data_IF_628110219464
#
_entry.id   IF_628110219464
#
_cell.length_a   1.000
_cell.length_b   1.000
_cell.length_c   1.000
_cell.angle_alpha   90.00
_cell.angle_beta   90.00
_cell.angle_gamma   90.00
#
_symmetry.space_group_name_H-M   'P 1'
#
loop_
_entity.id
_entity.type
_entity.pdbx_description
1 polymer ?
#
# COMPACT_ATOMS: atom_id res chain seq x y z
N UNK A 1 39.28 9.92 3.93
CA UNK A 1 38.08 9.02 3.05
C UNK A 1 36.96 9.17 3.90
N UNK A 2 36.11 9.62 3.82
CA UNK A 2 34.59 9.42 4.19
C UNK A 2 34.14 8.35 3.56
N UNK A 3 34.14 7.14 4.55
CA UNK A 3 33.39 5.33 4.33
C UNK A 3 31.69 6.10 3.75
N UNK A 4 31.46 6.16 2.70
CA UNK A 4 30.40 6.04 2.33
C UNK A 4 29.41 5.21 2.91
N UNK A 5 28.22 5.22 3.87
CA UNK A 5 27.58 4.49 4.69
C UNK A 5 26.52 4.32 2.78
N UNK A 6 26.51 2.80 3.01
CA UNK A 6 25.72 1.82 2.14
C UNK A 6 24.31 2.12 2.88
N UNK A 7 23.75 2.73 2.04
CA UNK A 7 22.66 3.14 2.59
C UNK A 7 22.04 2.31 2.58
N UNK A 8 21.03 1.84 3.90
CA UNK A 8 20.57 0.66 4.38
C UNK A 8 19.21 1.02 3.67
N UNK A 9 19.04 -0.72 3.17
CA UNK A 9 17.52 -0.88 2.21
C UNK A 9 16.34 -0.64 2.91
N UNK A 10 15.36 0.35 3.23
CA UNK A 10 14.51 0.39 4.01
C UNK A 10 13.70 -1.07 4.38
N UNK A 11 13.32 -1.33 5.36
CA UNK A 11 12.83 -1.96 5.97
C UNK A 11 11.48 -3.10 4.57
N UNK A 12 10.66 -2.13 4.58
CA UNK A 12 9.77 -2.30 3.38
C UNK A 12 9.89 -2.58 1.83
N UNK A 13 11.08 -2.06 1.38
CA UNK A 13 11.71 -2.92 0.95
C UNK A 13 12.17 -4.37 0.74
N UNK A 14 12.74 -4.53 1.86
CA UNK A 14 13.55 -5.81 1.82
C UNK A 14 12.20 -6.97 2.44
N UNK A 15 10.95 -7.07 2.58
CA UNK A 15 10.31 -8.13 2.96
C UNK A 15 9.78 -8.33 1.73
N UNK A 16 9.30 -9.71 1.81
CA UNK A 16 8.60 -10.32 0.43
C UNK A 16 6.94 -10.05 0.29
N UNK A 17 6.35 -9.54 1.16
CA UNK A 17 5.00 -8.44 1.35
C UNK A 17 5.09 -7.60 2.10
N UNK A 18 4.31 -6.50 1.28
CA UNK A 18 4.33 -5.01 2.21
C UNK A 18 2.45 -4.59 1.79
N UNK A 19 2.08 -4.87 2.68
CA UNK A 19 0.83 -4.06 2.97
C UNK A 19 1.00 -2.50 3.20
N UNK A 20 0.82 -1.82 2.89
CA UNK A 20 0.19 -0.15 3.23
C UNK A 20 -0.99 0.45 3.42
N UNK A 21 -1.40 1.17 4.56
CA UNK A 21 -2.62 1.61 4.95
C UNK A 21 -2.59 2.72 4.42
N UNK A 22 -3.45 3.33 3.52
CA UNK A 22 -3.68 4.37 3.01
C UNK A 22 -4.78 5.63 3.61
N UNK A 23 -4.77 6.89 4.06
CA UNK A 23 -5.73 8.33 4.27
C UNK A 23 -5.08 8.78 5.20
N UNK A 24 -6.62 9.19 5.78
CA UNK A 24 -6.31 10.44 7.00
C UNK A 24 -7.15 10.20 7.67
N UNK A 25 -6.73 9.62 8.84
CA UNK A 25 -7.47 9.51 9.94
C UNK A 25 -8.39 10.46 10.64
N UNK A 26 -8.65 11.98 10.42
CA UNK A 26 -8.58 12.76 11.27
C UNK A 26 -10.19 13.44 10.16
N UNK A 27 -10.51 12.48 9.26
CA UNK A 27 -11.47 12.28 8.40
C UNK A 27 -12.08 11.68 8.11
N UNK A 28 -12.75 10.77 9.29
CA UNK A 28 -14.11 10.01 9.16
C UNK A 28 -13.38 8.70 8.69
N UNK A 29 -14.40 8.06 7.55
CA UNK A 29 -14.02 6.42 6.85
C UNK A 29 -12.71 6.70 6.14
N UNK A 30 -12.26 8.09 5.93
CA UNK A 30 -11.20 8.19 4.76
C UNK A 30 -9.27 7.13 5.75
N UNK A 31 -9.60 6.92 7.22
CA UNK A 31 -8.99 6.60 7.95
C UNK A 31 -9.16 4.95 7.86
N UNK A 32 -10.14 4.29 6.96
CA UNK A 32 -9.88 2.66 6.85
C UNK A 32 -8.77 2.44 6.65
N UNK A 33 -7.81 2.82 5.77
CA UNK A 33 -6.50 1.56 5.48
C UNK A 33 -5.63 1.68 6.66
N UNK A 34 -5.22 3.08 7.25
CA UNK A 34 -4.40 3.21 8.72
C UNK A 34 -5.24 2.19 10.14
N UNK A 35 -6.37 2.14 10.02
CA UNK A 35 -7.03 1.58 10.94
C UNK A 35 -7.36 -0.41 10.47
N UNK A 36 -6.68 -0.58 9.61
CA UNK A 36 -6.74 -1.80 9.09
C UNK A 36 -5.36 -2.54 9.15
N UNK A 37 -4.46 -1.24 9.55
CA UNK A 37 -3.17 -2.06 9.25
C UNK A 37 -2.68 -1.61 10.98
N UNK A 38 -3.33 -1.32 11.72
CA UNK A 38 -3.49 -0.99 13.23
C UNK A 38 -4.07 -2.50 13.97
N UNK A 39 -4.90 -3.08 13.03
CA UNK A 39 -5.88 -3.85 13.75
C UNK A 39 -5.25 -5.11 13.62
N UNK A 40 -5.00 -5.11 11.97
CA UNK A 40 -3.50 -6.34 11.92
C UNK A 40 -2.81 -6.69 12.63
N UNK A 41 -1.78 -5.18 13.55
CA UNK A 41 -0.27 -5.46 13.91
C UNK A 41 -0.74 -5.71 15.56
N UNK A 42 -2.60 -5.00 16.03
CA UNK A 42 -2.84 -5.57 17.61
C UNK A 42 -3.52 -6.92 17.50
N UNK A 43 -3.98 -7.69 16.42
CA UNK A 43 -4.45 -8.82 16.37
C UNK A 43 -4.03 -9.91 16.26
N UNK A 44 -3.16 -9.88 15.25
CA UNK A 44 -2.33 -11.35 14.83
C UNK A 44 -0.78 -11.17 15.04
N UNK A 45 -0.72 -12.23 14.94
CA UNK A 45 1.21 -12.40 15.16
C UNK A 45 1.67 -12.28 13.04
N UNK A 46 2.26 -11.03 13.02
CA UNK A 46 2.73 -10.72 11.73
C UNK A 46 4.11 -11.19 11.40
N UNK A 47 4.02 -12.23 10.41
CA UNK A 47 5.10 -12.80 10.04
C UNK A 47 6.33 -12.16 9.52
N UNK A 48 7.51 -12.77 9.72
CA UNK A 48 8.94 -12.01 9.59
C UNK A 48 8.99 -11.66 7.93
N UNK A 49 8.27 -12.22 6.92
CA UNK A 49 8.08 -11.86 5.95
C UNK A 49 7.24 -10.70 4.90
N UNK A 50 6.81 -10.28 5.89
CA UNK A 50 5.40 -9.15 5.86
C UNK A 50 5.39 -8.17 6.50
N UNK A 51 5.62 -7.10 5.80
CA UNK A 51 5.82 -4.97 6.47
C UNK A 51 4.44 -4.83 6.37
N UNK A 52 4.01 -4.21 7.64
CA UNK A 52 2.72 -3.74 7.87
C UNK A 52 2.91 -1.96 8.07
N UNK A 53 2.48 -1.21 7.10
CA UNK A 53 3.29 0.25 7.13
C UNK A 53 1.70 0.60 7.12
N UNK A 54 1.47 1.96 8.53
CA UNK A 54 0.46 2.90 8.45
C UNK A 54 1.34 4.05 7.25
N UNK A 55 0.65 4.13 5.80
CA UNK A 55 1.60 5.27 5.26
C UNK A 55 0.68 6.79 5.36
N UNK A 56 -0.75 6.77 6.03
CA UNK A 56 -1.38 7.81 5.92
C UNK A 56 -0.91 8.55 4.43
N UNK A 57 -1.37 9.88 4.48
CA UNK A 57 -1.73 10.51 3.40
C UNK A 57 0.27 10.60 2.58
N UNK A 58 1.47 9.83 3.17
CA UNK A 58 2.74 9.92 2.54
C UNK A 58 3.12 8.78 1.65
N UNK A 59 2.13 8.19 0.96
CA UNK A 59 1.84 6.67 -0.02
C UNK A 59 3.01 7.16 -1.10
N UNK A 60 2.51 8.21 -1.94
CA UNK A 60 3.63 8.82 -3.43
C UNK A 60 5.21 8.64 -2.87
N UNK A 61 5.47 9.18 -1.64
CA UNK A 61 7.02 8.96 -1.27
C UNK A 61 7.27 7.71 -1.19
N UNK A 62 6.58 6.94 -0.15
CA UNK A 62 7.01 5.05 -0.19
C UNK A 62 6.97 4.60 -1.52
N UNK A 63 6.05 4.95 -2.67
CA UNK A 63 5.98 4.18 -3.99
C UNK A 63 7.21 4.65 -4.76
N UNK A 64 7.52 5.98 -4.68
CA UNK A 64 8.88 6.56 -5.48
C UNK A 64 9.90 5.99 -4.95
N UNK A 65 10.26 5.55 -3.85
CA UNK A 65 11.35 4.79 -2.87
C UNK A 65 11.44 3.35 -3.43
N UNK A 66 9.72 2.74 -3.55
CA UNK A 66 9.97 1.32 -4.21
C UNK A 66 10.58 1.42 -6.35
N UNK A 67 10.20 2.33 -6.51
CA UNK A 67 10.35 2.59 -8.05
C UNK A 67 11.76 2.92 -8.09
N UNK A 68 12.64 3.09 -7.15
CA UNK A 68 13.93 3.29 -7.23
C UNK A 68 14.94 2.59 -6.39
N UNK A 69 14.39 1.98 -5.69
CA UNK A 69 14.89 0.55 -4.97
C UNK A 69 15.25 -0.59 -5.39
N UNK A 70 16.45 -1.29 -5.14
CA UNK A 70 17.27 -2.41 -5.76
C UNK A 70 16.41 -3.40 -5.65
N UNK A 71 16.25 -3.45 -4.12
CA UNK A 71 15.40 -4.40 -3.59
C UNK A 71 14.21 -4.24 -3.24
N UNK A 72 12.78 -4.85 -3.90
CA UNK A 72 11.11 -4.55 -3.96
C UNK A 72 10.57 -5.72 -3.16
N UNK A 73 9.44 -5.65 -2.58
CA UNK A 73 8.24 -6.36 -2.07
C UNK A 73 8.23 -7.35 -3.45
N UNK A 74 7.66 -8.78 -3.76
CA UNK A 74 6.92 -9.63 -4.33
C UNK A 74 5.69 -8.93 -4.79
N UNK A 75 5.20 -8.62 -3.26
CA UNK A 75 3.37 -8.58 -3.37
C UNK A 75 3.43 -7.35 -2.45
N UNK A 76 2.47 -6.20 -2.67
CA UNK A 76 2.47 -5.07 -2.17
C UNK A 76 0.67 -4.83 -2.47
N UNK A 77 0.18 -4.77 -0.94
CA UNK A 77 -1.32 -4.22 -1.18
C UNK A 77 -1.41 -2.97 -0.80
N UNK A 78 -2.23 -2.47 -1.60
CA UNK A 78 -2.66 -0.81 -1.09
C UNK A 78 -3.81 -1.05 -0.39
N UNK A 79 -4.26 -0.61 0.99
CA UNK A 79 -5.64 -0.77 1.46
C UNK A 79 -5.82 0.98 1.81
N UNK A 80 -6.95 1.51 1.21
CA UNK A 80 -7.15 2.62 0.79
C UNK A 80 -9.35 2.48 0.83
N UNK A 81 -9.50 4.08 1.28
CA UNK A 81 -10.70 4.04 1.64
C UNK A 81 -11.29 5.04 0.33
N UNK A 82 -12.48 4.26 -0.42
CA UNK A 82 -13.24 5.09 -1.63
C UNK A 82 -14.26 5.53 -2.14
N UNK A 83 -14.63 6.57 -2.71
CA UNK A 83 -16.03 6.38 -3.27
C UNK A 83 -16.63 5.99 -4.35
N UNK A 84 -16.67 4.86 -4.62
CA UNK A 84 -17.76 4.43 -6.10
C UNK A 84 -18.67 4.24 -6.04
N UNK A 85 -19.70 4.78 -4.99
CA UNK A 85 -21.43 4.62 -4.95
C UNK A 85 -21.67 3.55 -4.63
N UNK A 86 -21.12 3.03 -3.47
CA UNK A 86 -21.53 1.71 -3.19
C UNK A 86 -21.81 2.10 -1.79
N UNK A 87 -22.74 0.84 -1.27
CA UNK A 87 -22.80 0.78 0.31
C UNK A 87 -21.49 0.97 1.52
N UNK A 88 -21.96 2.28 2.00
CA UNK A 88 -20.72 2.28 3.21
C UNK A 88 -20.09 0.92 3.65
N UNK A 89 -18.94 0.77 4.09
CA UNK A 89 -18.29 -0.65 4.44
C UNK A 89 -18.26 -1.47 3.80
N UNK A 90 -18.72 -1.66 2.43
CA UNK A 90 -18.56 -2.72 1.61
C UNK A 90 -16.67 -2.44 1.06
N UNK A 91 -16.08 -3.69 1.28
CA UNK A 91 -15.29 -3.47 0.69
C UNK A 91 -14.47 -4.30 -0.36
N UNK A 92 -13.51 -4.50 -0.90
CA UNK A 92 -13.71 -5.44 -2.48
C UNK A 92 -12.00 -4.98 -2.72
N UNK A 93 -12.35 -6.01 -3.83
CA UNK A 93 -10.79 -6.20 -4.45
C UNK A 93 -10.86 -4.96 -5.56
N UNK A 94 -9.81 -3.96 -5.97
CA UNK A 94 -9.82 -3.37 -7.67
C UNK A 94 -8.12 -3.90 -7.93
N UNK A 95 -8.39 -4.28 -9.26
CA UNK A 95 -7.22 -4.49 -10.57
C UNK A 95 -6.87 -2.76 -11.10
N UNK A 96 -5.44 -2.68 -10.05
CA UNK A 96 -4.94 -1.61 -10.94
C UNK A 96 -4.83 -1.33 -12.04
N UNK A 97 -5.18 -2.24 -12.97
CA UNK A 97 -5.45 -1.79 -14.99
C UNK A 97 -6.93 -1.26 -14.87
N UNK A 98 -7.37 -1.56 -14.07
CA UNK A 98 -9.21 -1.11 -13.66
C UNK A 98 -9.28 0.60 -13.11
N UNK A 99 -8.36 0.88 -12.87
CA UNK A 99 -8.33 2.10 -11.71
C UNK A 99 -8.15 3.52 -13.15
N UNK A 100 -9.28 3.96 -13.16
CA UNK A 100 -9.55 5.30 -14.04
C UNK A 100 -8.26 6.23 -14.13
N UNK A 101 -7.46 6.60 -15.08
CA UNK A 101 -6.25 7.01 -15.18
C UNK A 101 -6.95 8.49 -15.18
N UNK A 102 -6.67 9.02 -13.73
CA UNK A 102 -6.80 9.96 -12.81
C UNK A 102 -5.82 11.53 -14.10
N UNK A 103 -6.68 12.40 -14.58
CA UNK A 103 -5.49 13.86 -15.19
C UNK A 103 -5.20 14.31 -14.14
N UNK A 104 -3.86 14.51 -13.86
CA UNK A 104 -3.36 15.40 -12.35
C UNK A 104 -4.18 16.68 -12.08
N UNK A 105 -5.11 16.88 -12.42
CA UNK A 105 -5.70 18.65 -12.20
C UNK A 105 -7.05 18.53 -10.86
N UNK A 106 -7.19 17.00 -10.64
CA UNK A 106 -8.13 17.21 -9.50
C UNK A 106 -7.76 16.59 -7.87
N UNK A 107 -7.62 18.09 -7.28
CA UNK A 107 -7.12 17.35 -6.01
C UNK A 107 -8.38 17.14 -5.32
N UNK A 108 -9.52 15.66 -6.04
CA UNK A 108 -10.12 15.05 -4.93
C UNK A 108 -9.53 14.36 -4.36
N UNK A 109 -9.68 14.69 -2.33
CA UNK A 109 -8.90 13.62 -1.70
C UNK A 109 -9.88 12.32 -1.71
N UNK A 110 -10.44 12.09 -2.20
CA UNK A 110 -11.14 10.32 -2.58
C UNK A 110 -10.70 9.27 -3.80
N UNK A 111 -9.74 10.03 -4.85
CA UNK A 111 -9.49 9.48 -5.81
C UNK A 111 -7.62 8.59 -5.15
N UNK A 112 -7.70 7.60 -5.42
CA UNK A 112 -6.20 6.64 -5.05
C UNK A 112 -5.29 7.14 -5.57
N UNK A 113 -4.20 8.00 -4.39
CA UNK A 113 -3.72 8.99 -5.41
C UNK A 113 -2.35 9.03 -6.41
N UNK A 114 -2.35 7.10 -7.36
CA UNK A 114 -1.27 7.03 -7.58
C UNK A 114 -1.48 6.28 -8.80
N UNK A 115 -3.08 6.10 -9.03
CA UNK A 115 -3.22 5.03 -10.39
C UNK A 115 -1.90 4.77 -11.24
N UNK A 116 -1.69 5.61 -11.45
CA UNK A 116 -0.28 5.80 -12.46
C UNK A 116 0.97 4.98 -12.08
N UNK A 117 1.43 5.85 -10.87
CA UNK A 117 2.40 5.26 -10.22
C UNK A 117 2.35 3.84 -9.87
N UNK A 118 0.91 2.97 -9.50
CA UNK A 118 0.97 1.51 -8.61
C UNK A 118 0.96 0.85 -10.38
N UNK A 119 0.20 1.44 -11.76
CA UNK A 119 1.04 0.46 -12.87
C UNK A 119 2.22 0.65 -13.13
N UNK A 120 2.83 2.18 -13.01
CA UNK A 120 4.37 1.81 -14.01
C UNK A 120 5.22 0.87 -12.56
N UNK A 121 4.88 0.88 -11.35
CA UNK A 121 5.44 -0.22 -10.32
C UNK A 121 5.27 -1.16 -10.60
N UNK A 122 4.42 -1.95 -11.11
CA UNK A 122 3.94 -3.03 -11.20
C UNK A 122 4.77 -3.71 -13.12
N UNK A 123 4.37 -2.45 -14.24
CA UNK A 123 5.18 -2.75 -15.42
C UNK A 123 6.54 -2.82 -15.20
N UNK A 124 7.23 -1.99 -14.72
CA UNK A 124 8.44 -2.01 -14.90
C UNK A 124 9.63 -2.80 -13.57
N UNK A 125 8.83 -3.08 -12.56
CA UNK A 125 9.40 -3.69 -11.44
C UNK A 125 9.06 -5.77 -11.33
N UNK A 126 8.24 -5.78 -11.84
CA UNK A 126 7.61 -6.91 -11.72
C UNK A 126 6.74 -7.25 -10.31
N UNK A 127 6.34 -6.23 -9.71
CA UNK A 127 5.78 -6.40 -8.42
C UNK A 127 4.64 -6.59 -8.72
N UNK A 128 3.78 -7.98 -7.49
CA UNK A 128 2.66 -7.93 -7.83
C UNK A 128 1.69 -7.07 -7.17
N UNK A 129 0.85 -6.33 -7.80
CA UNK A 129 -0.14 -5.18 -7.41
C UNK A 129 -1.32 -5.47 -6.82
N UNK A 130 -1.75 -5.24 -5.72
CA UNK A 130 -3.33 -5.44 -5.46
C UNK A 130 -3.81 -4.33 -4.34
N UNK A 131 -5.05 -3.61 -4.79
CA UNK A 131 -5.85 -2.85 -4.45
C UNK A 131 -6.92 -3.16 -3.35
N UNK A 132 -7.14 -2.91 -1.74
CA UNK A 132 -7.74 -3.45 -1.32
C UNK A 132 -8.75 -2.46 -0.76
N UNK A 133 -10.55 -2.00 -1.38
CA UNK A 133 -10.93 -0.79 -1.22
C UNK A 133 -12.18 -0.88 -0.15
N UNK A 134 -12.43 -0.15 0.69
CA UNK A 134 -13.72 0.04 1.70
C UNK A 134 -14.46 1.32 0.82
N UNK A 135 -15.75 0.97 1.01
CA UNK A 135 -16.34 2.25 0.55
C UNK A 135 -16.78 3.15 1.67
N UNK A 136 -16.87 4.39 1.33
CA UNK A 136 -16.84 5.09 2.58
C UNK A 136 -18.16 5.50 2.63
N UNK A 137 -19.13 6.01 4.06
CA UNK A 137 -19.87 7.20 3.68
C UNK A 137 -19.65 8.63 3.51
N UNK A 138 -19.99 9.99 3.19
CA UNK A 138 -20.43 10.98 3.17
C UNK A 138 -18.80 11.17 4.23
N UNK A 139 -17.49 11.82 3.66
CA UNK A 139 -17.09 12.42 4.38
C UNK A 139 -16.97 13.73 5.24
N UNK A 140 -16.36 13.59 6.35
CA UNK A 140 -17.00 15.19 6.93
C UNK A 140 -16.06 16.07 6.23
N UNK A 141 -16.59 17.58 6.26
CA UNK A 141 -15.99 18.49 5.50
C UNK A 141 -14.51 19.07 6.65
N UNK A 142 -15.04 19.10 7.90
CA UNK A 142 -14.17 19.29 9.23
C UNK A 142 -13.56 18.36 9.38
N UNK A 143 -12.38 18.48 10.34
CA UNK A 143 -12.09 17.09 11.46
C UNK A 143 -13.17 16.84 12.24
N UNK A 144 -12.79 15.14 11.83
CA UNK A 144 -13.58 14.17 12.85
C UNK A 144 -13.43 12.68 12.51
N UNK A 145 -12.19 12.86 13.49
CA UNK A 145 -11.38 11.64 13.43
C UNK A 145 -12.67 10.25 13.94
N UNK A 146 -12.17 9.19 13.28
CA UNK A 146 -12.86 7.75 14.00
C UNK A 146 -13.85 7.56 12.60
N UNK A 147 -14.16 5.99 12.57
CA UNK A 147 -14.77 5.81 10.86
C UNK A 147 -15.92 5.74 11.86
N UNK A 148 -16.94 5.23 10.54
CA UNK A 148 -18.56 5.17 11.12
C UNK A 148 -18.72 3.56 10.94
N UNK A 149 -19.53 3.15 11.55
CA UNK A 149 -20.04 2.09 12.15
C UNK A 149 -20.34 1.07 11.04
N UNK A 150 -20.66 1.70 9.51
CA UNK A 150 -20.35 0.40 8.86
C UNK A 150 -18.79 -0.09 8.30
N UNK A 151 -18.18 0.66 8.27
CA UNK A 151 -16.74 1.10 7.94
C UNK A 151 -15.99 0.33 8.94
N UNK A 152 -16.20 0.51 10.48
CA UNK A 152 -15.42 -0.05 11.48
C UNK A 152 -16.18 -1.56 11.36
N UNK A 153 -16.87 -1.44 11.03
CA UNK A 153 -17.58 -3.43 11.11
C UNK A 153 -16.61 -3.81 9.87
N UNK A 154 -16.22 -3.71 8.56
CA UNK A 154 -15.32 -4.09 7.91
C UNK A 154 -14.13 -4.11 8.34
N UNK A 155 -13.67 -3.70 9.18
CA UNK A 155 -12.56 -3.61 9.18
C UNK A 155 -11.50 -5.32 9.78
N UNK A 156 -12.56 -5.88 10.71
CA UNK A 156 -12.30 -7.61 11.17
C UNK A 156 -12.32 -8.00 9.91
N UNK A 157 -13.16 -7.83 9.29
CA UNK A 157 -13.41 -8.50 8.25
C UNK A 157 -12.31 -8.76 6.95
N UNK A 158 -12.22 -7.50 6.59
CA UNK A 158 -10.97 -7.09 5.66
C UNK A 158 -9.61 -7.51 5.89
N UNK A 159 -9.29 -7.75 7.54
CA UNK A 159 -8.02 -8.28 8.48
C UNK A 159 -7.90 -9.54 8.14
N UNK A 160 -9.26 -9.83 8.37
CA UNK A 160 -8.95 -12.13 8.19
C UNK A 160 -8.35 -12.21 6.88
N UNK A 161 -9.48 -11.30 5.78
CA UNK A 161 -8.62 -11.65 4.00
C UNK A 161 -7.36 -11.25 4.08
N UNK A 162 -7.14 -10.39 4.29
CA UNK A 162 -5.31 -9.86 4.77
C UNK A 162 -4.46 -11.09 4.93
N UNK A 163 -4.53 -11.19 6.07
CA UNK A 163 -4.25 -12.40 6.79
C UNK A 163 -4.14 -13.72 6.08
N UNK A 164 -5.39 -14.11 5.90
CA UNK A 164 -5.16 -15.65 4.49
C UNK A 164 -4.76 -15.33 3.26
N UNK A 165 -4.57 -13.86 3.15
CA UNK A 165 -3.85 -13.82 1.31
C UNK A 165 -2.34 -13.28 1.61
N UNK A 166 -2.07 -12.69 2.52
CA UNK A 166 -0.71 -12.41 2.51
C UNK A 166 0.24 -13.08 3.75
N UNK A 167 -0.87 -13.78 4.47
CA UNK A 167 0.95 -14.34 5.82
C UNK A 167 1.39 -15.36 5.61
N UNK A 168 0.11 -16.32 5.47
CA UNK A 168 0.59 -17.53 5.13
C UNK A 168 1.92 -17.58 3.39
N UNK A 169 1.30 -16.73 2.65
CA UNK A 169 2.34 -16.85 1.29
C UNK A 169 3.69 -15.95 1.67
N UNK A 170 3.79 -14.81 2.62
CA UNK A 170 4.71 -14.09 2.72
C UNK A 170 6.22 -15.27 3.32
N UNK A 171 5.80 -16.15 4.22
CA UNK A 171 6.42 -16.86 4.13
C UNK A 171 7.78 -17.62 3.41
N UNK A 172 7.22 -17.77 2.42
CA UNK A 172 7.57 -19.20 1.33
C UNK A 172 8.61 -18.15 -0.22
N UNK A 173 8.48 -16.96 -0.38
CA UNK A 173 9.71 -16.69 -1.23
C UNK A 173 10.39 -15.31 -0.98
N UNK A 174 11.43 -14.70 -1.28
CA UNK A 174 12.24 -13.55 -1.01
C UNK A 174 11.95 -12.43 -1.59
N UNK A 175 11.95 -11.25 -0.86
CA UNK A 175 11.72 -10.08 -1.79
C UNK A 175 12.48 -10.15 -3.46
N UNK A 176 11.86 -9.24 -4.25
CA UNK A 176 12.84 -9.27 -5.91
C UNK A 176 13.69 -8.27 -5.40
N UNK A 177 15.03 -9.06 -6.32
CA UNK A 177 16.32 -8.00 -6.40
C UNK A 177 16.72 -7.77 -7.51
N UNK A 178 16.99 -6.49 -8.24
CA UNK A 178 17.26 -6.26 -9.33
C UNK A 178 18.42 -6.82 -10.06
N UNK A 179 18.57 -7.39 -11.52
CA UNK A 179 20.26 -7.68 -11.71
C UNK A 179 21.13 -6.32 -11.62
N UNK A 180 22.28 -6.86 -10.98
CA UNK A 180 23.10 -5.70 -10.99
C UNK A 180 23.66 -5.41 -12.20
N UNK A 181 23.63 -4.05 -12.75
CA UNK A 181 23.77 -3.40 -14.05
C UNK A 181 25.40 -3.89 -14.18
N UNK A 182 25.81 -5.00 -14.81
CA UNK A 182 27.06 -4.82 -14.63
C UNK A 182 27.49 -3.64 -15.74
N UNK A 183 28.74 -2.94 -14.73
CA UNK A 183 29.11 -1.99 -15.35
C UNK A 183 29.64 -2.39 -16.83
N UNK A 184 29.67 -1.83 -17.90
CA UNK A 184 30.20 -2.12 -19.23
C UNK A 184 31.52 -1.22 -18.79
N UNK A 185 32.82 -2.47 -18.63
CA UNK A 185 34.07 -1.71 -18.29
C UNK A 185 34.41 -1.33 -19.83
N UNK A 186 34.36 0.46 -19.50
CA UNK A 186 35.13 1.09 -20.74
C UNK A 186 36.72 0.85 -21.27
N UNK A 187 37.09 -0.26 -21.85
CA UNK A 187 38.14 -0.68 -22.46
C UNK A 187 38.42 0.16 -23.66
N UNK A 188 39.20 0.78 -23.39
CA UNK A 188 39.48 1.82 -24.81
C UNK A 188 41.44 2.26 -23.94
#
# INVERSE_FOLDING_TARGET
MATMEEDAIPDFCSKPALILGIGNVFFGDDGFGCALVEYLETHFEVPGGVCLLDAGTGVRKLLFTLCLSQVRPRRLLIVDAVDFGREPGEWFEIDPAEIPVVKLDDFSMHQLPTSNMLRELQQQTGVEVRVLACQTGPLPAEVCPGLSEPVRRAVPEAARWVVREYFDAAAIEPALAMPRLRATGATG
#
